data_IF_279135477730
#
_entry.id   IF_279135477730
#
_cell.length_a   1.000
_cell.length_b   1.000
_cell.length_c   1.000
_cell.angle_alpha   90.00
_cell.angle_beta   90.00
_cell.angle_gamma   90.00
#
_symmetry.space_group_name_H-M   'P 1'
#
loop_
_entity.id
_entity.type
_entity.pdbx_description
1 polymer ?
#
# COMPACT_ATOMS: atom_id res chain seq x y z
N UNK A 1 12.01 30.11 8.38
CA UNK A 1 12.05 29.96 7.18
C UNK A 1 11.35 28.33 6.91
N UNK A 2 12.87 28.01 7.46
CA UNK A 2 13.33 26.48 6.65
C UNK A 2 12.76 25.45 7.52
N UNK A 3 12.39 25.46 9.00
CA UNK A 3 11.31 24.39 9.79
C UNK A 3 10.43 24.40 9.35
N UNK A 4 9.39 25.50 8.68
CA UNK A 4 8.07 25.53 8.18
C UNK A 4 8.08 24.90 6.84
N UNK A 5 8.99 25.22 5.76
CA UNK A 5 9.36 24.32 4.45
C UNK A 5 9.32 22.34 5.10
N UNK A 6 10.37 22.75 6.15
CA UNK A 6 10.17 20.80 6.13
C UNK A 6 9.40 20.46 6.84
N UNK A 7 8.65 20.85 7.42
CA UNK A 7 7.41 20.92 8.24
C UNK A 7 6.36 20.35 7.05
N UNK A 8 5.86 21.66 6.00
CA UNK A 8 5.15 21.34 5.01
C UNK A 8 5.26 20.06 4.31
N UNK A 9 6.86 20.00 3.68
CA UNK A 9 7.37 19.20 2.64
C UNK A 9 7.01 17.69 3.52
N UNK A 10 7.04 17.38 5.05
CA UNK A 10 6.86 16.03 5.24
C UNK A 10 5.16 16.00 5.19
N UNK A 11 4.73 16.86 6.02
CA UNK A 11 2.84 16.59 5.57
C UNK A 11 2.56 16.51 4.26
N UNK A 12 3.33 17.04 3.34
CA UNK A 12 2.92 17.15 2.01
C UNK A 12 3.29 15.20 1.59
N UNK A 13 4.65 15.29 1.76
CA UNK A 13 4.85 13.52 1.40
C UNK A 13 3.89 12.32 2.53
N UNK A 14 3.35 12.85 3.57
CA UNK A 14 2.81 11.91 3.92
C UNK A 14 1.53 11.54 3.78
N UNK A 15 1.12 13.13 2.94
CA UNK A 15 -0.09 13.20 2.25
C UNK A 15 -0.37 12.06 1.40
N UNK A 16 0.87 11.22 0.84
CA UNK A 16 0.99 10.58 -0.71
C UNK A 16 0.11 8.85 -0.49
N UNK A 17 0.40 8.59 0.66
CA UNK A 17 0.26 7.44 1.27
C UNK A 17 -0.62 6.84 2.76
N UNK A 18 -0.79 8.00 3.34
CA UNK A 18 -1.53 8.06 4.94
C UNK A 18 -3.26 7.35 4.42
N UNK A 19 -3.61 7.50 3.79
CA UNK A 19 -5.39 6.92 3.17
C UNK A 19 -5.32 5.79 3.41
N UNK A 20 -4.24 4.86 2.44
CA UNK A 20 -4.04 3.07 1.96
C UNK A 20 -3.70 2.40 3.47
N UNK A 21 -2.34 3.71 4.02
CA UNK A 21 -1.82 2.82 5.28
C UNK A 21 -3.01 2.61 6.42
N UNK A 22 -3.61 3.82 6.70
CA UNK A 22 -4.70 4.00 7.39
C UNK A 22 -5.74 2.36 7.14
N UNK A 23 -6.17 2.96 5.77
CA UNK A 23 -7.12 1.29 5.51
C UNK A 23 -6.38 -0.23 5.56
N UNK A 24 -5.11 -0.41 5.45
CA UNK A 24 -4.27 -1.52 5.87
C UNK A 24 -4.30 -1.57 7.80
N UNK A 25 -4.55 -0.81 8.47
CA UNK A 25 -3.82 -0.42 9.58
C UNK A 25 -5.53 -0.91 10.19
N UNK A 26 -6.54 -0.62 9.67
CA UNK A 26 -8.26 -0.75 10.28
C UNK A 26 -8.58 -1.97 9.70
N UNK A 27 -7.99 -2.65 8.70
CA UNK A 27 -8.30 -3.90 7.98
C UNK A 27 -8.78 -4.85 8.80
N UNK A 28 -7.90 -5.21 9.88
CA UNK A 28 -8.46 -6.36 11.17
C UNK A 28 -10.09 -6.17 11.61
N UNK A 29 -10.47 -4.75 11.58
CA UNK A 29 -12.12 -4.74 11.95
C UNK A 29 -12.80 -4.52 11.29
N UNK A 30 -12.45 -4.12 9.65
CA UNK A 30 -13.17 -4.01 8.27
C UNK A 30 -13.85 -5.40 8.15
N UNK A 31 -12.69 -6.81 7.94
CA UNK A 31 -12.84 -7.97 7.90
C UNK A 31 -13.82 -8.72 8.83
N UNK A 32 -14.15 -8.30 9.97
CA UNK A 32 -15.31 -8.52 11.10
C UNK A 32 -16.63 -7.87 10.31
N UNK A 33 -16.59 -6.62 10.03
CA UNK A 33 -18.05 -6.00 9.47
C UNK A 33 -18.37 -6.52 7.58
N UNK A 34 -17.66 -6.38 7.16
CA UNK A 34 -17.49 -5.86 5.68
C UNK A 34 -17.95 -7.91 5.09
N UNK A 35 -18.68 -8.01 4.20
CA UNK A 35 -19.61 -9.59 4.10
C UNK A 35 -18.67 -10.25 3.05
N UNK A 36 -17.13 -9.68 2.32
CA UNK A 36 -15.94 -10.39 2.26
C UNK A 36 -15.14 -11.30 2.89
N UNK A 37 -15.56 -10.48 4.35
CA UNK A 37 -14.42 -11.39 5.18
C UNK A 37 -12.95 -11.38 4.78
N UNK A 38 -12.26 -12.47 5.38
CA UNK A 38 -10.62 -12.85 4.63
C UNK A 38 -10.46 -12.62 3.27
N UNK A 39 -11.26 -12.79 2.45
CA UNK A 39 -11.39 -11.85 0.90
C UNK A 39 -10.73 -10.51 0.58
N UNK A 40 -11.01 -9.69 1.92
CA UNK A 40 -11.14 -8.17 1.26
C UNK A 40 -9.46 -7.80 1.75
N UNK A 41 -8.39 -8.31 2.22
CA UNK A 41 -7.29 -7.72 1.87
C UNK A 41 -6.75 -8.02 0.30
N UNK A 42 -6.80 -9.34 -0.16
CA UNK A 42 -6.70 -10.01 -1.64
C UNK A 42 -7.64 -8.96 -2.72
N UNK A 43 -8.56 -8.84 -2.36
CA UNK A 43 -9.10 -7.66 -2.97
C UNK A 43 -8.74 -5.94 -3.26
N UNK A 44 -7.96 -5.94 -2.33
CA UNK A 44 -7.75 -4.33 -1.99
C UNK A 44 -6.30 -4.50 -2.47
N UNK A 45 -5.62 -5.78 -2.21
CA UNK A 45 -4.01 -5.49 -2.91
C UNK A 45 -4.41 -5.41 -4.54
N UNK A 46 -5.31 -6.42 -5.45
CA UNK A 46 -5.71 -6.52 -6.48
C UNK A 46 -5.88 -5.29 -7.02
N UNK A 47 -6.79 -4.44 -6.11
CA UNK A 47 -7.26 -2.68 -6.81
C UNK A 47 -6.14 -1.82 -6.53
N UNK A 48 -5.51 -2.09 -5.57
CA UNK A 48 -4.34 -1.33 -5.56
C UNK A 48 -3.31 -1.15 -6.64
N UNK A 49 -3.25 -2.57 -7.35
CA UNK A 49 -2.12 -2.77 -8.39
C UNK A 49 -2.46 -2.34 -9.50
N UNK A 50 -3.99 -2.67 -9.99
CA UNK A 50 -4.65 -2.16 -11.41
C UNK A 50 -4.48 -0.55 -10.97
N UNK A 51 -4.39 0.18 -9.83
CA UNK A 51 -4.44 1.58 -9.34
C UNK A 51 -3.01 2.27 -10.31
N UNK A 52 -2.05 1.63 -10.73
CA UNK A 52 -0.93 1.69 -11.28
C UNK A 52 -1.11 2.30 -12.83
N UNK A 53 -2.51 2.07 -13.47
CA UNK A 53 -3.03 2.85 -13.92
C UNK A 53 -2.30 4.15 -14.29
N UNK A 54 -2.74 4.38 -13.03
CA UNK A 54 -2.72 6.44 -12.94
C UNK A 54 -1.29 6.71 -13.25
N UNK A 55 0.42 6.33 -12.53
CA UNK A 55 1.74 6.63 -12.90
C UNK A 55 1.90 6.67 -14.13
N UNK A 56 0.63 5.52 -15.08
CA UNK A 56 1.14 5.16 -16.26
C UNK A 56 0.26 6.30 -17.44
N UNK A 57 -0.86 6.54 -16.74
CA UNK A 57 -1.71 7.79 -17.22
C UNK A 57 -0.70 9.14 -17.62
N UNK A 58 -0.16 9.42 -16.58
CA UNK A 58 0.88 10.31 -16.65
C UNK A 58 1.98 10.59 -16.90
N UNK A 59 2.50 9.59 -17.21
CA UNK A 59 3.41 9.74 -17.94
C UNK A 59 3.40 9.80 -19.59
N UNK A 60 1.95 8.92 -19.70
CA UNK A 60 1.76 8.97 -21.67
C UNK A 60 1.14 10.50 -21.54
N UNK A 61 0.59 11.16 -20.45
CA UNK A 61 -0.23 12.30 -20.76
C UNK A 61 1.21 13.60 -20.92
N UNK A 62 2.34 13.02 -20.05
CA UNK A 62 3.49 14.08 -20.19
C UNK A 62 4.34 13.34 -21.81
N UNK A 63 4.35 12.77 -22.33
CA UNK A 63 4.52 12.01 -23.71
C UNK A 63 4.02 12.85 -24.82
N UNK A 64 2.90 12.72 -25.11
CA UNK A 64 1.76 13.58 -25.90
C UNK A 64 1.79 14.78 -25.33
N UNK A 65 1.67 15.42 -24.19
CA UNK A 65 1.96 17.00 -24.66
C UNK A 65 2.74 17.29 -23.53
N UNK A 66 3.63 17.50 -23.90
CA UNK A 66 5.02 18.18 -23.43
C UNK A 66 5.19 19.54 -23.08
N UNK A 67 4.21 19.83 -21.87
CA UNK A 67 4.24 21.75 -21.33
C UNK A 67 2.95 21.86 -21.01
N UNK A 68 1.73 20.94 -21.81
CA UNK A 68 0.58 21.51 -21.12
C UNK A 68 -0.41 21.35 -19.76
N UNK A 69 0.82 20.38 -19.12
CA UNK A 69 0.06 20.20 -17.62
C UNK A 69 1.60 20.61 -16.34
N UNK A 70 0.74 21.95 -16.05
CA UNK A 70 1.55 22.26 -14.87
C UNK A 70 1.22 21.23 -13.63
N UNK A 71 2.40 21.64 -13.17
CA UNK A 71 2.33 20.69 -11.88
C UNK A 71 1.47 20.65 -10.92
N UNK A 72 1.35 21.89 -10.21
CA UNK A 72 0.64 22.66 -9.39
C UNK A 72 -0.96 22.24 -9.54
N UNK A 73 -1.49 22.49 -10.72
CA UNK A 73 -2.81 21.86 -10.76
C UNK A 73 -2.91 20.72 -10.70
N UNK A 74 -2.25 19.69 -11.27
CA UNK A 74 -2.06 17.90 -11.32
C UNK A 74 -2.39 17.80 -9.76
N UNK A 75 -1.23 18.62 -8.82
CA UNK A 75 -1.47 18.14 -7.85
C UNK A 75 -2.49 18.89 -6.69
N UNK A 76 -2.96 19.62 -6.95
CA UNK A 76 -4.20 19.91 -6.46
C UNK A 76 -5.45 19.36 -6.84
N UNK A 77 -5.72 18.68 -8.53
CA UNK A 77 -6.38 18.02 -8.57
C UNK A 77 -6.76 16.65 -7.95
N UNK A 78 -5.83 15.83 -7.66
CA UNK A 78 -4.85 14.56 -7.03
C UNK A 78 -5.36 15.18 -5.35
N UNK A 79 -4.89 16.14 -4.60
CA UNK A 79 -5.41 15.86 -3.49
C UNK A 79 -6.94 16.52 -3.51
N UNK A 80 -7.67 17.06 -4.30
CA UNK A 80 -9.24 16.61 -4.32
C UNK A 80 -9.94 15.44 -4.57
N UNK A 81 -9.22 14.91 -5.39
CA UNK A 81 -10.00 13.59 -5.66
C UNK A 81 -9.80 12.89 -4.36
N UNK A 82 -8.48 12.87 -3.78
CA UNK A 82 -8.20 12.19 -3.03
C UNK A 82 -8.79 12.49 -1.52
N UNK A 83 -8.95 13.66 -1.03
CA UNK A 83 -9.83 14.10 -0.06
C UNK A 83 -11.10 14.08 -0.18
N UNK A 84 -12.18 14.51 -1.51
CA UNK A 84 -13.25 13.96 -1.94
C UNK A 84 -13.34 12.31 -1.71
N UNK A 85 -12.66 11.15 -2.12
CA UNK A 85 -12.81 10.23 -2.25
C UNK A 85 -12.76 9.45 -0.34
N UNK A 86 -11.49 10.38 0.19
CA UNK A 86 -11.65 9.59 1.56
C UNK A 86 -12.77 10.40 2.60
N UNK A 87 -13.24 11.33 2.19
CA UNK A 87 -14.46 11.75 2.83
C UNK A 87 -15.96 10.96 2.33
N UNK A 88 -15.83 10.53 1.26
CA UNK A 88 -16.82 9.65 0.89
C UNK A 88 -16.71 8.02 1.39
N UNK A 89 -15.67 7.64 1.50
CA UNK A 89 -15.56 6.58 2.23
C UNK A 89 -15.78 6.62 3.37
N UNK A 90 -15.39 7.42 4.36
CA UNK A 90 -16.13 7.23 5.39
C UNK A 90 -17.51 7.56 6.00
N UNK A 91 -18.07 7.74 4.91
CA UNK A 91 -19.75 7.13 4.60
C UNK A 91 -20.08 6.59 4.33
N UNK A 92 -19.34 6.45 3.06
CA UNK A 92 -20.19 5.18 1.95
C UNK A 92 -19.70 3.64 2.65
N UNK A 93 -18.32 3.21 3.40
CA UNK A 93 -18.04 2.25 4.35
C UNK A 93 -18.78 1.07 3.94
N UNK A 94 -20.12 1.32 5.05
CA UNK A 94 -20.92 0.50 5.57
C UNK A 94 -22.17 -0.21 4.27
N UNK A 95 -21.94 0.53 3.03
CA UNK A 95 -22.97 0.23 2.19
C UNK A 95 -22.82 -0.82 1.36
N UNK A 96 -23.08 -1.40 1.21
CA UNK A 96 -23.38 -2.96 1.00
C UNK A 96 -24.63 -3.15 -0.50
N UNK A 97 -23.83 -3.97 -1.50
CA UNK A 97 -24.97 -3.67 -2.73
C UNK A 97 -24.88 -5.14 -3.12
N UNK A 98 -25.62 -5.80 -3.86
CA UNK A 98 -26.08 -7.03 -4.53
C UNK A 98 -25.38 -7.35 -5.58
N UNK A 99 -24.83 -8.58 -5.55
CA UNK A 99 -23.80 -8.43 -6.88
C UNK A 99 -23.76 -9.65 -7.23
N UNK A 100 -24.21 -10.54 -8.12
CA UNK A 100 -24.22 -12.50 -8.11
C UNK A 100 -24.94 -13.14 -6.95
N UNK A 101 -26.16 -12.41 -6.49
CA UNK A 101 -26.43 -13.46 -5.62
C UNK A 101 -25.78 -13.16 -4.08
N UNK A 102 -24.75 -12.67 -4.16
CA UNK A 102 -23.77 -12.05 -2.65
C UNK A 102 -23.53 -10.61 -2.26
N UNK A 103 -23.49 -10.70 -1.03
CA UNK A 103 -23.55 -8.49 -0.47
C UNK A 103 -21.98 -8.47 -0.53
N UNK A 104 -21.55 -7.06 -1.62
CA UNK A 104 -20.61 -6.65 -2.01
C UNK A 104 -20.37 -5.21 -1.65
N UNK A 105 -19.17 -5.27 -0.67
CA UNK A 105 -19.06 -3.58 -0.58
C UNK A 105 -18.34 -2.61 -1.73
N UNK A 106 -19.20 -2.63 -2.33
CA UNK A 106 -18.77 -2.02 -4.16
C UNK A 106 -18.64 -0.80 -4.09
N UNK A 107 -19.11 -0.27 -2.94
CA UNK A 107 -18.65 1.45 -3.03
C UNK A 107 -17.33 1.47 -2.14
N UNK A 108 -17.36 1.13 -1.14
CA UNK A 108 -15.95 0.68 -0.45
C UNK A 108 -14.66 0.27 -1.38
N UNK A 109 -14.85 -0.76 -2.08
CA UNK A 109 -13.87 -1.44 -3.00
C UNK A 109 -13.12 -0.45 -4.40
N UNK A 110 -13.98 0.38 -4.67
CA UNK A 110 -14.44 1.79 -6.22
C UNK A 110 -13.27 2.90 -5.26
N UNK A 111 -13.91 3.34 -4.11
CA UNK A 111 -13.42 4.46 -3.98
C UNK A 111 -11.98 4.12 -3.08
N UNK A 112 -11.66 2.70 -2.86
CA UNK A 112 -10.29 2.62 -2.45
C UNK A 112 -9.63 2.29 -3.92
N UNK A 113 -10.35 2.20 -4.62
CA UNK A 113 -9.46 2.47 -6.41
C UNK A 113 -9.07 3.76 -6.55
N UNK A 114 -9.98 4.82 -6.49
CA UNK A 114 -9.82 6.13 -6.26
C UNK A 114 -8.64 6.43 -5.68
N UNK A 115 -8.91 6.08 -4.11
CA UNK A 115 -7.60 6.61 -2.99
C UNK A 115 -6.36 5.98 -3.95
N UNK A 116 -6.15 4.72 -4.15
CA UNK A 116 -4.97 3.89 -4.49
C UNK A 116 -4.48 4.35 -5.66
N UNK A 117 -5.28 5.09 -6.79
CA UNK A 117 -5.04 5.41 -8.05
C UNK A 117 -4.21 6.93 -7.94
N UNK A 118 -5.04 8.07 -6.96
CA UNK A 118 -4.43 8.95 -6.41
C UNK A 118 -3.20 8.98 -5.89
N UNK A 119 -3.14 8.12 -4.78
CA UNK A 119 -2.04 7.63 -3.58
C UNK A 119 -0.64 7.44 -4.73
N UNK A 120 -0.76 5.98 -6.04
CA UNK A 120 -0.11 5.76 -6.65
C UNK A 120 0.71 7.32 -7.50
N UNK A 121 -0.23 7.84 -8.05
CA UNK A 121 0.09 9.09 -8.96
C UNK A 121 1.22 10.14 -8.22
N UNK A 122 0.37 10.25 -6.95
CA UNK A 122 1.29 11.40 -6.23
C UNK A 122 2.42 11.22 -5.67
N UNK A 123 2.79 9.78 -5.50
CA UNK A 123 4.33 9.44 -5.12
C UNK A 123 5.12 9.95 -6.55
N UNK A 124 4.92 9.63 -7.84
CA UNK A 124 4.93 9.76 -9.11
C UNK A 124 5.01 11.20 -9.67
N UNK A 125 3.86 12.19 -9.56
CA UNK A 125 4.11 13.83 -9.44
C UNK A 125 4.44 14.36 -8.59
N UNK A 126 5.03 14.13 -7.41
CA UNK A 126 5.23 15.14 -6.37
C UNK A 126 6.21 14.92 -6.25
N UNK A 127 7.39 14.24 -7.04
CA UNK A 127 8.77 14.63 -7.27
C UNK A 127 9.35 15.27 -8.23
N UNK A 128 8.86 15.54 -9.20
CA UNK A 128 9.24 16.68 -10.17
C UNK A 128 8.68 17.87 -9.35
N UNK A 129 7.78 18.12 -8.81
CA UNK A 129 7.55 19.24 -7.92
C UNK A 129 8.43 19.64 -6.95
N UNK A 130 9.12 18.74 -6.61
CA UNK A 130 9.98 18.92 -5.35
C UNK A 130 11.41 19.23 -5.90
N UNK A 131 11.29 18.60 -7.25
CA UNK A 131 12.79 19.13 -7.92
C UNK A 131 12.85 20.51 -8.13
N UNK A 132 11.74 21.26 -8.23
CA UNK A 132 11.97 22.94 -8.22
C UNK A 132 12.50 23.59 -7.09
N UNK A 133 12.46 22.79 -5.64
CA UNK A 133 12.94 23.16 -4.07
C UNK A 133 13.94 22.71 -4.34
N UNK A 134 15.27 23.14 -3.24
CA UNK A 134 16.41 22.35 -3.00
C UNK A 134 16.47 21.16 -2.56
N UNK A 135 17.57 20.26 -3.11
CA UNK A 135 17.34 18.61 -2.92
C UNK A 135 17.41 18.06 -1.63
N UNK A 136 17.93 19.35 -0.53
CA UNK A 136 17.60 18.54 0.82
C UNK A 136 16.32 18.46 1.13
N UNK A 137 15.12 19.68 0.23
CA UNK A 137 13.82 18.93 1.24
C UNK A 137 13.27 17.98 0.33
N UNK A 138 14.00 16.84 -0.80
CA UNK A 138 13.44 15.66 -0.87
C UNK A 138 13.76 14.75 0.08
N UNK A 139 15.07 14.73 1.02
CA UNK A 139 14.92 13.71 2.12
C UNK A 139 13.93 13.88 3.14
N UNK A 140 13.67 15.23 3.18
CA UNK A 140 12.19 15.22 4.03
C UNK A 140 10.58 14.66 3.30
N UNK A 141 10.91 15.19 2.24
CA UNK A 141 9.68 14.03 1.54
C UNK A 141 9.77 12.95 1.58
N UNK A 142 10.28 12.36 1.62
CA UNK A 142 10.65 10.41 1.78
C UNK A 142 10.56 10.32 3.08
N UNK A 143 10.66 10.89 4.14
CA UNK A 143 11.00 10.83 5.68
C UNK A 143 9.29 11.32 5.86
N UNK A 144 8.63 12.19 4.98
CA UNK A 144 7.13 12.10 5.55
C UNK A 144 6.28 11.15 4.49
N UNK A 145 6.75 10.14 3.56
CA UNK A 145 6.45 9.25 3.27
C UNK A 145 6.33 8.22 4.11
N UNK A 146 7.79 7.80 4.90
CA UNK A 146 7.60 6.61 5.39
C UNK A 146 6.87 6.80 6.90
N UNK A 147 6.77 7.89 7.10
CA UNK A 147 5.77 8.68 8.40
C UNK A 147 4.46 8.33 7.96
N UNK A 148 3.96 8.42 7.28
CA UNK A 148 2.16 7.89 6.65
C UNK A 148 2.00 6.66 7.23
N UNK A 149 2.82 5.72 7.20
CA UNK A 149 2.58 4.28 7.83
C UNK A 149 2.39 4.48 9.35
N UNK A 150 3.21 5.16 10.28
CA UNK A 150 3.53 5.35 10.81
C UNK A 150 2.18 5.55 12.08
N UNK A 151 2.07 7.16 11.40
CA UNK A 151 0.76 8.00 11.93
C UNK A 151 -0.57 7.03 12.42
N UNK A 152 -1.37 6.35 11.39
CA UNK A 152 -1.82 5.10 11.77
C UNK A 152 -1.92 4.16 12.31
N UNK A 153 -0.58 3.52 12.25
CA UNK A 153 -0.23 2.60 13.25
C UNK A 153 -0.44 2.73 15.01
N UNK A 154 0.03 4.31 14.86
CA UNK A 154 -0.16 5.14 16.73
C UNK A 154 -1.17 5.28 16.56
N UNK A 155 -2.26 5.25 15.54
CA UNK A 155 -4.04 5.90 15.93
C UNK A 155 -4.34 4.16 16.69
N UNK A 156 -4.19 3.69 15.79
CA UNK A 156 -5.09 2.11 15.91
C UNK A 156 -4.19 1.17 17.12
N UNK A 157 -2.83 1.91 17.80
CA UNK A 157 -2.35 1.32 18.94
C UNK A 157 -3.28 2.02 19.85
N UNK A 158 -3.63 3.09 19.84
CA UNK A 158 -4.32 3.90 21.13
C UNK A 158 -5.97 3.55 20.73
N UNK A 159 -6.39 3.29 19.94
CA UNK A 159 -7.77 2.50 19.67
C UNK A 159 -7.88 1.01 19.87
N UNK A 160 -6.53 0.38 20.00
CA UNK A 160 -7.01 -0.97 20.81
C UNK A 160 -7.01 -1.71 19.24
N UNK A 161 -7.16 -1.44 18.25
CA UNK A 161 -7.13 -2.44 16.65
C UNK A 161 -6.90 -3.72 16.76
N UNK A 162 -7.64 -4.39 17.12
CA UNK A 162 -7.28 -6.01 17.39
C UNK A 162 -7.19 -7.18 18.09
N UNK A 163 -7.85 -6.70 19.68
CA UNK A 163 -7.98 -6.94 20.60
C UNK A 163 -9.47 -7.74 20.26
N UNK A 164 -9.07 -9.06 20.37
CA UNK A 164 -10.56 -10.06 20.16
C UNK A 164 -10.54 -10.41 21.33
N UNK A 165 -11.20 -11.03 22.35
CA UNK A 165 -11.34 -11.04 23.51
C UNK A 165 -12.30 -12.49 23.52
N UNK A 166 -11.50 -13.76 23.55
CA UNK A 166 -12.07 -14.61 23.50
C UNK A 166 -13.03 -15.34 24.42
N UNK A 167 -14.19 -15.40 24.64
CA UNK A 167 -15.21 -15.69 25.81
C UNK A 167 -15.23 -17.37 25.81
N UNK A 168 -15.22 -18.00 27.00
CA UNK A 168 -14.46 -19.58 26.80
C UNK A 168 -16.53 -20.00 27.19
N UNK A 169 -17.31 -20.46 26.25
CA UNK A 169 -18.60 -20.66 26.35
C UNK A 169 -18.34 -22.92 26.92
N UNK A 170 -18.81 -22.40 27.89
CA UNK A 170 -19.27 -24.03 28.25
C UNK A 170 -20.37 -24.52 28.39
N UNK A 171 -20.63 -25.35 27.04
CA UNK A 171 -21.81 -25.91 26.73
C UNK A 171 -22.30 -26.98 27.94
N UNK A 172 -22.86 -26.43 28.83
CA UNK A 172 -23.38 -27.56 29.57
C UNK A 172 -24.19 -28.75 28.92
N UNK A 173 -23.85 -29.86 28.92
CA UNK A 173 -24.64 -30.85 28.39
C UNK A 173 -25.48 -31.16 29.47
N UNK A 174 -26.84 -30.67 29.35
CA UNK A 174 -27.77 -30.89 30.19
C UNK A 174 -29.31 -30.33 29.66
N UNK A 175 -29.89 -31.14 28.96
CA UNK A 175 -31.71 -31.20 28.92
C UNK A 175 -31.84 -30.51 27.51
N UNK A 176 -32.37 -30.93 26.44
CA UNK A 176 -33.10 -30.83 25.26
C UNK A 176 -34.53 -29.89 25.63
N UNK A 177 -34.51 -28.75 24.91
CA UNK A 177 -35.82 -28.09 24.41
C UNK A 177 -35.47 -27.22 23.62
N UNK A 178 -36.30 -27.93 22.33
CA UNK A 178 -36.41 -27.36 20.86
C UNK A 178 -35.43 -26.97 20.06
N UNK A 179 -35.67 -27.19 18.82
CA UNK A 179 -35.05 -27.00 17.29
C UNK A 179 -35.26 -25.84 17.41
N UNK A 180 -34.40 -24.25 17.63
CA UNK A 180 -34.36 -22.89 16.81
C UNK A 180 -33.70 -23.71 15.32
N UNK A 181 -34.21 -23.13 14.51
CA UNK A 181 -33.35 -23.36 13.44
C UNK A 181 -32.86 -22.04 12.91
N UNK A 182 -31.65 -21.69 13.90
CA UNK A 182 -30.11 -20.48 13.78
C UNK A 182 -29.68 -21.24 12.79
N UNK A 183 -29.30 -21.09 11.62
CA UNK A 183 -27.76 -21.82 10.33
C UNK A 183 -27.22 -21.15 11.00
N UNK A 184 -26.28 -21.59 11.66
CA UNK A 184 -24.70 -21.15 12.48
C UNK A 184 -23.79 -22.14 11.40
N UNK A 185 -23.08 -21.03 10.96
CA UNK A 185 -22.11 -21.48 9.79
C UNK A 185 -20.85 -22.00 10.61
N UNK A 186 -20.74 -23.03 11.05
CA UNK A 186 -19.23 -24.07 11.82
C UNK A 186 -18.26 -23.12 10.91
N UNK A 187 -17.61 -22.38 12.11
CA UNK A 187 -15.92 -21.95 10.61
C UNK A 187 -15.48 -23.02 11.01
N UNK A 188 -14.80 -24.16 10.62
CA UNK A 188 -13.54 -24.99 11.18
C UNK A 188 -12.77 -23.97 10.37
N UNK A 189 -11.86 -24.17 11.88
CA UNK A 189 -10.49 -23.71 12.27
C UNK A 189 -9.54 -24.77 11.19
N UNK A 190 -9.45 -24.64 10.01
CA UNK A 190 -8.42 -25.22 8.97
C UNK A 190 -7.36 -25.66 10.11
N UNK A 191 -6.87 -26.34 10.99
CA UNK A 191 -5.80 -26.47 11.12
C UNK A 191 -4.63 -26.35 10.26
N UNK A 192 -3.51 -25.74 9.72
CA UNK A 192 -2.58 -25.76 8.92
C UNK A 192 -1.50 -26.48 9.37
N UNK A 193 -1.64 -27.59 8.80
CA UNK A 193 -0.84 -29.08 8.29
C UNK A 193 0.16 -28.39 7.48
N UNK A 194 1.94 -28.51 8.22
CA UNK A 194 2.96 -27.92 7.64
C UNK A 194 3.29 -28.79 6.08
N UNK A 195 2.39 -28.57 5.16
CA UNK A 195 3.32 -29.30 3.86
C UNK A 195 1.90 -29.27 2.81
N UNK A 196 2.37 -28.44 2.24
CA UNK A 196 1.25 -27.93 1.06
C UNK A 196 1.31 -26.82 0.20
N UNK A 197 1.36 -26.89 -1.11
CA UNK A 197 1.68 -25.91 -2.46
C UNK A 197 1.82 -23.80 -1.76
N UNK A 198 2.96 -23.07 -1.73
CA UNK A 198 2.84 -22.35 -1.70
C UNK A 198 2.10 -21.65 -2.59
N UNK A 199 1.40 -20.40 -2.31
CA UNK A 199 0.53 -19.67 -3.16
C UNK A 199 1.37 -18.44 -3.50
N UNK A 200 1.43 -17.81 -4.24
CA UNK A 200 2.35 -16.78 -5.17
C UNK A 200 1.81 -15.69 -4.24
N UNK A 201 1.15 -15.03 -3.30
CA UNK A 201 0.97 -14.30 -2.16
C UNK A 201 1.54 -14.53 -0.70
N UNK A 202 1.97 -15.91 -0.55
CA UNK A 202 3.03 -15.74 0.76
C UNK A 202 4.67 -15.16 0.27
N UNK A 203 4.51 -15.56 -1.15
CA UNK A 203 5.82 -15.05 -1.84
C UNK A 203 6.18 -13.45 -1.92
N UNK A 204 5.07 -13.20 -2.08
CA UNK A 204 4.69 -11.33 -2.22
C UNK A 204 5.06 -10.85 -0.14
N UNK A 205 4.24 -11.71 0.26
CA UNK A 205 4.05 -11.39 2.20
C UNK A 205 5.66 -11.54 2.32
N UNK A 206 6.67 -12.94 2.37
CA UNK A 206 8.06 -12.55 2.54
C UNK A 206 9.26 -11.88 2.01
N UNK A 207 8.48 -11.19 1.22
CA UNK A 207 9.54 -10.19 0.25
C UNK A 207 9.24 -8.50 0.87
N UNK A 208 7.99 -8.10 1.26
CA UNK A 208 7.88 -7.32 2.28
C UNK A 208 8.24 -7.40 3.70
N UNK A 209 8.04 -8.51 4.36
CA UNK A 209 8.23 -8.74 5.54
C UNK A 209 9.60 -9.46 5.87
N UNK A 210 11.33 -8.85 5.35
CA UNK A 210 12.19 -9.67 5.31
C UNK A 210 12.28 -10.48 6.79
N UNK A 211 12.74 -11.64 6.41
CA UNK A 211 12.52 -12.29 8.22
C UNK A 211 14.31 -11.91 8.77
N UNK A 212 14.12 -11.24 10.07
CA UNK A 212 14.86 -11.34 10.86
C UNK A 212 15.66 -12.90 10.79
N UNK A 213 16.89 -12.89 10.37
CA UNK A 213 18.08 -13.58 10.40
C UNK A 213 18.50 -14.10 12.18
N UNK A 214 18.28 -14.61 12.63
CA UNK A 214 19.72 -14.58 13.98
C UNK A 214 20.72 -15.15 12.73
N UNK A 215 21.62 -14.54 12.72
CA UNK A 215 23.00 -14.80 12.36
C UNK A 215 23.95 -14.98 13.42
N UNK A 216 24.26 -15.69 14.07
CA UNK A 216 25.10 -16.36 15.09
C UNK A 216 26.68 -15.07 14.48
N UNK A 217 26.81 -14.45 15.44
CA UNK A 217 28.08 -13.55 15.46
C UNK A 217 29.66 -14.66 15.19
N UNK A 218 30.28 -13.91 14.05
CA UNK A 218 31.45 -14.43 13.99
C UNK A 218 32.53 -13.36 14.61
N UNK A 219 33.55 -14.08 15.35
CA UNK A 219 34.40 -13.14 15.78
C UNK A 219 35.81 -12.73 14.50
N UNK A 220 36.44 -11.53 15.15
CA UNK A 220 36.69 -10.77 13.97
C UNK A 220 38.37 -11.78 13.21
N UNK A 221 37.85 -11.45 11.60
CA UNK A 221 39.29 -11.44 10.80
C UNK A 221 39.14 -10.60 9.84
N UNK A 222 39.51 -9.55 9.65
CA UNK A 222 40.74 -9.22 8.32
C UNK A 222 40.13 -8.08 7.62
N UNK A 223 40.70 -6.87 7.66
CA UNK A 223 40.79 -6.13 6.31
C UNK A 223 40.30 -6.36 5.43
N UNK A 224 38.92 -6.07 4.19
CA UNK A 224 39.44 -5.75 2.90
C UNK A 224 37.75 -5.01 2.47
N UNK A 225 37.95 -4.06 2.77
CA UNK A 225 37.02 -2.84 1.89
C UNK A 225 35.62 -2.84 1.42
N UNK A 226 34.73 -2.37 2.71
CA UNK A 226 33.06 -2.54 1.95
C UNK A 226 33.10 -1.51 0.81
N UNK A 227 32.05 -2.26 -0.19
CA UNK A 227 31.49 -1.46 -1.44
C UNK A 227 30.05 -1.83 -1.28
N UNK A 228 29.82 -0.25 -1.38
CA UNK A 228 28.51 -0.05 -1.06
C UNK A 228 26.82 -0.36 -2.38
N UNK A 229 26.02 -0.88 -1.49
CA UNK A 229 24.98 -1.36 -2.38
C UNK A 229 24.79 -0.44 -3.12
N UNK A 230 24.63 0.66 -3.82
CA UNK A 230 24.36 2.23 -4.86
C UNK A 230 25.14 1.51 -5.79
N UNK A 231 26.58 0.80 -5.71
CA UNK A 231 26.91 0.93 -7.00
C UNK A 231 26.71 -0.40 -8.07
N UNK A 232 25.79 -0.73 -7.15
CA UNK A 232 25.59 -2.10 -8.05
C UNK A 232 24.00 -1.82 -9.09
N UNK A 233 23.37 -0.67 -8.33
CA UNK A 233 22.03 -0.33 -9.30
C UNK A 233 22.91 0.41 -10.28
N UNK A 234 23.69 1.74 -10.13
CA UNK A 234 23.70 2.20 -10.91
C UNK A 234 24.54 1.81 -12.19
N UNK A 235 25.32 0.60 -12.03
CA UNK A 235 25.55 -0.50 -12.88
C UNK A 235 24.43 -0.84 -13.63
N UNK A 236 23.66 -1.53 -13.29
CA UNK A 236 22.14 -2.03 -13.49
C UNK A 236 21.42 -0.81 -14.38
N UNK A 237 21.48 -0.01 -13.98
CA UNK A 237 20.99 1.65 -15.17
C UNK A 237 22.06 1.96 -15.86
N UNK A 238 22.83 1.63 -15.96
CA UNK A 238 23.80 2.59 -16.94
C UNK A 238 24.13 1.32 -17.89
N UNK A 239 23.90 -0.47 -17.77
CA UNK A 239 23.74 -1.06 -18.74
C UNK A 239 22.37 -1.00 -19.77
N UNK A 240 20.96 -0.26 -19.07
CA UNK A 240 20.20 -0.18 -19.65
C UNK A 240 19.68 0.57 -20.27
N UNK A 241 21.04 1.45 -20.42
CA UNK A 241 20.80 2.35 -21.36
C UNK A 241 21.98 2.43 -22.41
N UNK A 242 22.54 1.64 -22.70
CA UNK A 242 23.62 1.43 -23.49
C UNK A 242 23.11 0.27 -24.52
N UNK A 243 21.72 -0.39 -24.06
CA UNK A 243 21.23 -1.25 -24.96
C UNK A 243 20.21 -0.35 -26.20
N UNK A 244 19.78 0.92 -25.60
CA UNK A 244 19.08 1.73 -26.49
C UNK A 244 19.58 2.47 -27.39
N UNK A 245 21.18 2.78 -27.09
CA UNK A 245 21.82 3.77 -27.86
C UNK A 245 22.73 2.95 -29.13
N UNK A 246 22.43 1.54 -29.66
CA UNK A 246 22.87 0.59 -30.62
C UNK A 246 22.43 0.32 -31.66
N UNK A 247 22.07 0.95 -32.43
CA UNK A 247 21.86 0.62 -33.58
C UNK A 247 21.05 1.73 -34.53
N UNK A 248 22.19 2.42 -35.05
CA UNK A 248 22.48 3.69 -35.88
C UNK A 248 23.45 3.45 -36.84
N UNK A 249 23.57 2.60 -37.47
CA UNK A 249 24.44 2.89 -38.53
C UNK A 249 24.87 3.74 -39.18
N UNK A 250 26.53 3.86 -39.41
CA UNK A 250 26.73 4.43 -40.82
C UNK A 250 28.15 4.04 -40.58
N UNK A 251 28.77 3.10 -41.82
CA UNK A 251 29.68 2.65 -42.52
C UNK A 251 30.39 3.51 -42.95
N UNK A 252 31.97 4.00 -42.44
CA UNK A 252 33.22 4.56 -42.90
C UNK A 252 34.01 3.99 -43.02
N UNK A 253 34.50 3.26 -44.44
CA UNK A 253 36.10 2.24 -44.84
C UNK A 253 35.19 1.78 -46.32
#
# INVERSE_FOLDING_TARGET
>A
MAFLTHLLVCVFGMGSWVAINGLWVELPLLVTKLPEGWYLPSYLTVVIQLANIGPLLVTLMHRFRPGCLSEVPVIFLILCVGTTACILLAFLWSMTSWIQGRQHSVAFIVLTFFLALVDCTSSVTFLPFMSQLPTYYLTTFFIGEGLSGLLPALVALVQGSGITTCVNVTETPGTTLNPVTTMETSITQVAVIPGGAHSVGDWLWDLQYGHGCYEPLPHPAGSLGWRSPYRALLDAVCSLSQLCQGDAGCDLA
#
